data_IF_851727880155
#
_entry.id   IF_851727880155
#
_cell.length_a   1.000
_cell.length_b   1.000
_cell.length_c   1.000
_cell.angle_alpha   90.00
_cell.angle_beta   90.00
_cell.angle_gamma   90.00
#
_symmetry.space_group_name_H-M   'P 1'
#
loop_
_entity.id
_entity.type
_entity.pdbx_description
1 polymer ?
#
# COMPACT_ATOMS: atom_id res chain seq x y z
N UNK A 1 -29.92 8.82 -4.73
CA UNK A 1 -29.25 7.74 -4.63
C UNK A 1 -28.30 7.41 -3.29
N UNK A 2 -28.02 6.26 -2.20
CA UNK A 2 -27.44 6.82 -1.22
C UNK A 2 -26.75 5.82 -1.54
N UNK A 3 -25.21 6.02 -1.34
CA UNK A 3 -24.28 5.50 -1.72
C UNK A 3 -23.14 4.87 -0.44
N UNK A 4 -23.14 3.48 -0.07
CA UNK A 4 -23.00 3.07 1.31
C UNK A 4 -21.47 2.12 1.19
N UNK A 5 -21.13 2.09 -0.15
CA UNK A 5 -20.15 1.08 -0.54
C UNK A 5 -18.48 1.81 -0.97
N UNK A 6 -18.16 3.52 -0.10
CA UNK A 6 -17.11 3.69 -0.20
C UNK A 6 -15.55 2.79 -0.22
N UNK A 7 -15.80 1.79 0.88
CA UNK A 7 -14.44 1.05 1.08
C UNK A 7 -14.41 -0.29 0.22
N UNK A 8 -15.03 -0.49 -0.86
CA UNK A 8 -14.85 -0.91 -2.28
C UNK A 8 -14.56 -0.03 -3.58
N UNK A 9 -14.80 1.40 -3.42
CA UNK A 9 -14.80 2.39 -4.45
C UNK A 9 -15.04 3.39 -3.89
N UNK A 10 -14.88 4.47 -4.13
CA UNK A 10 -15.95 5.90 -3.57
C UNK A 10 -16.30 5.83 -5.14
N UNK A 11 -18.13 6.48 -4.64
CA UNK A 11 -18.78 7.27 -5.32
C UNK A 11 -19.55 8.08 -5.24
N UNK A 12 -19.93 9.43 -5.81
CA UNK A 12 -19.41 9.90 -7.06
C UNK A 12 -17.64 10.36 -6.94
N UNK A 13 -16.86 10.20 -7.91
CA UNK A 13 -15.85 11.06 -7.74
C UNK A 13 -16.18 12.48 -7.93
N UNK A 14 -15.25 13.17 -7.33
CA UNK A 14 -14.86 14.82 -7.06
C UNK A 14 -14.92 15.23 -8.84
N UNK A 15 -15.92 16.22 -8.85
CA UNK A 15 -15.39 16.98 -10.44
C UNK A 15 -14.36 17.05 -10.73
N UNK A 16 -13.53 17.69 -9.90
CA UNK A 16 -12.37 18.14 -9.78
C UNK A 16 -11.40 16.87 -10.34
N UNK A 17 -11.58 15.80 -10.13
CA UNK A 17 -10.76 14.35 -10.63
C UNK A 17 -11.04 14.35 -12.33
N UNK A 18 -12.62 14.23 -12.40
CA UNK A 18 -12.93 14.07 -13.57
C UNK A 18 -12.92 15.02 -14.67
N UNK A 19 -12.64 16.69 -14.31
CA UNK A 19 -12.46 17.50 -15.23
C UNK A 19 -10.32 17.51 -15.26
N UNK A 20 -9.76 17.20 -14.15
CA UNK A 20 -8.30 16.96 -14.85
C UNK A 20 -7.94 15.85 -15.47
N UNK A 21 -9.11 14.69 -15.71
CA UNK A 21 -8.61 13.53 -16.82
C UNK A 21 -8.78 13.57 -17.94
N UNK A 22 -10.06 14.44 -17.88
CA UNK A 22 -10.58 15.25 -19.33
C UNK A 22 -9.67 15.96 -20.04
N UNK A 23 -8.73 16.97 -19.08
CA UNK A 23 -8.11 17.74 -19.37
C UNK A 23 -6.71 17.36 -19.79
N UNK A 24 -6.13 16.35 -18.99
CA UNK A 24 -5.15 15.46 -19.30
C UNK A 24 -5.42 14.64 -20.64
N UNK A 25 -6.92 14.11 -20.88
CA UNK A 25 -6.61 13.08 -21.73
C UNK A 25 -6.68 13.88 -23.36
N UNK A 26 -7.48 15.14 -23.64
CA UNK A 26 -7.47 15.95 -24.80
C UNK A 26 -6.69 17.00 -24.91
N UNK A 27 -6.14 17.55 -23.65
CA UNK A 27 -4.79 18.31 -24.08
C UNK A 27 -3.40 18.24 -23.67
N UNK A 28 -3.17 16.82 -23.30
CA UNK A 28 -1.33 16.85 -23.15
C UNK A 28 -0.71 15.71 -22.92
N UNK A 29 -1.77 14.26 -23.29
CA UNK A 29 -1.31 13.22 -23.04
C UNK A 29 -0.58 12.12 -23.86
N UNK A 30 0.72 12.90 -23.72
CA UNK A 30 1.60 12.64 -23.85
C UNK A 30 2.69 11.62 -23.97
N UNK A 31 3.27 10.55 -24.14
CA UNK A 31 3.77 9.46 -23.27
C UNK A 31 5.28 10.08 -22.63
N UNK A 32 5.48 10.32 -21.45
CA UNK A 32 6.32 10.47 -20.51
C UNK A 32 7.46 9.69 -20.55
N UNK A 33 8.52 10.92 -20.33
CA UNK A 33 10.05 9.71 -20.51
C UNK A 33 10.38 9.28 -22.04
N UNK A 34 9.60 9.52 -22.50
CA UNK A 34 10.46 8.89 -24.09
C UNK A 34 10.79 9.91 -25.18
N UNK A 35 10.52 11.36 -25.03
CA UNK A 35 10.75 12.55 -25.92
C UNK A 35 10.88 13.86 -25.59
N UNK A 36 11.63 14.50 -25.93
CA UNK A 36 11.99 16.15 -25.46
C UNK A 36 10.33 17.03 -25.67
N UNK A 37 10.00 16.44 -26.54
CA UNK A 37 8.40 17.46 -26.72
C UNK A 37 7.38 17.79 -26.39
N UNK A 38 6.73 19.41 -26.46
CA UNK A 38 5.79 19.63 -25.14
C UNK A 38 5.32 19.01 -24.61
N UNK A 39 4.32 18.11 -24.92
CA UNK A 39 3.13 17.20 -24.21
C UNK A 39 4.15 16.01 -23.37
N UNK A 40 5.36 15.87 -23.81
CA UNK A 40 6.00 14.43 -22.74
C UNK A 40 6.02 15.22 -21.89
N UNK A 41 7.08 16.75 -22.17
CA UNK A 41 7.65 17.03 -20.83
C UNK A 41 6.38 17.98 -20.12
N UNK A 42 5.05 18.16 -20.20
CA UNK A 42 3.82 18.49 -19.24
C UNK A 42 3.76 17.11 -18.94
N UNK A 43 3.30 15.84 -19.18
CA UNK A 43 3.11 14.93 -18.34
C UNK A 43 3.96 14.21 -17.79
N UNK A 44 5.37 14.42 -17.91
CA UNK A 44 5.94 14.25 -17.08
C UNK A 44 6.14 14.91 -15.80
N UNK A 45 5.89 16.12 -15.51
CA UNK A 45 5.55 17.48 -14.84
C UNK A 45 4.36 16.92 -14.18
N UNK A 46 3.15 16.35 -15.05
CA UNK A 46 2.19 16.23 -14.03
C UNK A 46 2.30 14.66 -12.94
N UNK A 47 3.14 13.80 -13.76
CA UNK A 47 3.54 12.42 -13.01
C UNK A 47 4.34 12.79 -11.80
N UNK A 48 5.36 13.93 -11.78
CA UNK A 48 5.90 14.05 -11.05
C UNK A 48 5.38 14.88 -9.63
N UNK A 49 4.75 16.05 -9.82
CA UNK A 49 3.52 16.49 -9.24
C UNK A 49 2.92 15.46 -8.48
N UNK A 50 2.66 14.93 -9.33
CA UNK A 50 1.50 13.69 -8.61
C UNK A 50 2.29 12.88 -7.25
N UNK A 51 3.64 12.66 -7.50
CA UNK A 51 4.66 11.75 -6.87
C UNK A 51 4.64 12.58 -5.73
N UNK A 52 4.91 14.11 -5.64
CA UNK A 52 5.56 14.89 -4.79
C UNK A 52 4.00 15.20 -3.82
N UNK A 53 2.84 15.01 -4.37
CA UNK A 53 1.98 14.94 -3.34
C UNK A 53 1.97 13.95 -2.11
N UNK A 54 1.61 12.68 -3.05
CA UNK A 54 1.87 11.46 -2.09
C UNK A 54 2.60 11.45 -1.31
N UNK A 55 3.99 12.20 -1.69
CA UNK A 55 4.82 11.78 -0.62
C UNK A 55 4.87 12.85 0.48
N UNK A 56 4.04 14.08 0.14
CA UNK A 56 4.05 14.82 1.04
C UNK A 56 2.68 14.48 1.95
N UNK A 57 1.74 13.75 1.48
CA UNK A 57 0.47 13.05 2.27
C UNK A 57 1.10 12.25 3.39
N UNK A 58 2.29 11.32 2.80
CA UNK A 58 2.63 10.66 4.06
C UNK A 58 3.68 10.64 4.92
N UNK A 59 4.18 11.89 4.26
CA UNK A 59 5.31 12.47 5.00
C UNK A 59 6.63 11.52 4.62
N UNK A 60 7.23 11.09 3.87
CA UNK A 60 8.12 10.75 2.83
C UNK A 60 9.18 11.68 2.20
N UNK A 61 9.70 10.60 2.58
CA UNK A 61 11.31 11.49 2.43
C UNK A 61 12.01 12.08 0.83
N UNK A 62 11.35 11.47 -0.17
CA UNK A 62 11.48 11.28 -1.63
C UNK A 62 10.59 11.05 -2.80
N UNK A 63 9.96 11.88 -3.47
CA UNK A 63 9.04 11.51 -4.11
C UNK A 63 9.19 10.50 -5.43
N UNK A 64 10.44 10.23 -5.64
CA UNK A 64 10.67 8.78 -6.77
C UNK A 64 10.18 7.85 -6.01
N UNK A 65 10.49 7.68 -4.58
CA UNK A 65 10.08 6.20 -4.13
C UNK A 65 8.49 6.05 -4.16
N UNK A 66 8.04 7.20 -4.82
CA UNK A 66 6.32 6.83 -4.64
C UNK A 66 6.18 5.57 -6.49
N UNK A 67 6.21 4.39 -6.07
CA UNK A 67 5.86 3.95 -8.12
C UNK A 67 4.62 3.79 -7.86
N UNK A 68 3.89 4.15 -9.12
CA UNK A 68 2.41 3.88 -9.82
C UNK A 68 2.53 2.76 -10.13
N UNK A 69 1.63 2.27 -9.83
CA UNK A 69 0.98 0.59 -10.31
C UNK A 69 -0.87 0.59 -10.36
N UNK A 70 -0.93 -0.16 -11.14
CA UNK A 70 -2.72 -0.50 -11.22
C UNK A 70 -3.62 -0.41 -10.29
N UNK A 71 -3.49 -1.16 -9.35
CA UNK A 71 -4.38 -0.57 -8.03
C UNK A 71 -3.77 -1.25 -7.15
N UNK A 72 -3.87 -1.28 -5.27
CA UNK A 72 -3.41 -1.50 -4.15
C UNK A 72 -2.59 -3.30 -4.45
N UNK A 73 -3.55 -4.02 -5.57
CA UNK A 73 -2.82 -5.32 -5.58
C UNK A 73 -1.98 -5.80 -6.56
N UNK A 74 -1.99 -4.77 -7.15
CA UNK A 74 -0.63 -5.14 -7.94
C UNK A 74 0.79 -4.62 -7.24
N UNK A 75 0.68 -3.07 -6.38
CA UNK A 75 1.33 -2.44 -5.57
C UNK A 75 2.15 -4.00 -4.35
N UNK A 76 0.65 -4.11 -3.52
CA UNK A 76 1.04 -5.52 -2.52
C UNK A 76 2.00 -6.60 -3.30
N UNK A 77 1.96 -7.00 -4.32
CA UNK A 77 2.24 -8.43 -5.25
C UNK A 77 3.58 -7.63 -5.55
N UNK A 78 4.05 -6.65 -6.28
CA UNK A 78 5.48 -5.99 -6.88
C UNK A 78 6.15 -5.92 -5.23
N UNK A 79 6.02 -5.30 -4.06
CA UNK A 79 6.71 -5.39 -2.77
C UNK A 79 7.12 -7.08 -2.53
N UNK A 80 5.89 -7.68 -2.34
CA UNK A 80 6.26 -8.98 -2.03
C UNK A 80 6.79 -10.09 -2.48
N UNK A 81 6.87 -9.99 -4.15
CA UNK A 81 7.55 -10.43 -4.95
C UNK A 81 8.76 -10.45 -4.81
N UNK A 82 9.24 -8.78 -5.39
CA UNK A 82 10.40 -7.78 -5.28
C UNK A 82 11.11 -8.08 -4.00
N UNK A 83 10.68 -8.29 -3.15
CA UNK A 83 12.03 -8.54 -1.84
C UNK A 83 11.94 -9.86 -1.81
N UNK A 84 10.86 -10.88 -1.48
CA UNK A 84 10.94 -11.93 -0.50
C UNK A 84 11.82 -12.65 -1.71
N UNK A 85 12.89 -13.78 -0.81
CA UNK A 85 13.34 -14.80 -1.40
C UNK A 85 13.41 -16.05 -0.63
N UNK A 86 14.49 -17.12 -1.44
CA UNK A 86 13.95 -18.82 -0.76
C UNK A 86 14.85 -18.71 0.46
N UNK A 87 14.09 -18.81 1.17
CA UNK A 87 14.39 -19.37 2.80
C UNK A 87 13.75 -18.23 3.51
N UNK A 88 13.68 -17.12 2.88
CA UNK A 88 13.10 -15.73 4.11
C UNK A 88 11.37 -16.41 4.84
N UNK A 89 11.62 -15.93 6.08
CA UNK A 89 10.20 -16.10 6.85
C UNK A 89 9.56 -14.70 6.78
N UNK A 90 8.40 -15.22 6.82
CA UNK A 90 7.55 -14.09 6.47
C UNK A 90 6.48 -13.87 7.69
N UNK A 91 6.03 -12.87 8.41
CA UNK A 91 5.10 -12.95 9.50
C UNK A 91 3.87 -11.89 8.56
N UNK A 92 2.77 -12.08 8.61
CA UNK A 92 1.40 -11.37 8.32
C UNK A 92 0.30 -11.99 9.11
N UNK A 93 -1.06 -11.29 9.41
CA UNK A 93 -2.03 -11.53 9.87
C UNK A 93 -3.47 -11.98 9.43
N UNK A 94 -4.17 -12.69 10.00
CA UNK A 94 -5.73 -13.10 9.74
C UNK A 94 -6.57 -12.21 9.36
N UNK A 95 -6.26 -11.09 9.43
CA UNK A 95 -6.89 -9.53 9.05
C UNK A 95 -7.02 -9.27 7.44
N UNK A 96 -5.53 -9.84 6.59
CA UNK A 96 -5.18 -9.35 5.61
C UNK A 96 -6.11 -9.97 4.30
N UNK A 97 -6.34 -8.81 3.46
CA UNK A 97 -6.78 -8.74 2.33
C UNK A 97 -5.99 -10.17 1.28
N UNK A 98 -6.89 -10.94 0.56
CA UNK A 98 -6.31 -11.60 -0.14
C UNK A 98 -5.80 -11.10 -1.61
N UNK A 99 -4.82 -9.88 -1.36
CA UNK A 99 -3.57 -9.44 -2.16
C UNK A 99 -2.93 -9.43 -1.47
N UNK A 100 -2.60 -9.79 0.40
CA UNK A 100 -1.17 -10.26 0.60
C UNK A 100 -1.65 -11.67 0.87
N UNK A 101 -2.67 -12.17 1.45
CA UNK A 101 -2.79 -14.17 1.71
C UNK A 101 -2.41 -14.76 0.60
N UNK A 102 -2.78 -14.34 -0.53
CA UNK A 102 -3.14 -15.19 -1.46
C UNK A 102 -1.04 -15.50 -2.47
N UNK A 103 -0.61 -14.12 -2.47
CA UNK A 103 1.00 -14.28 -2.85
C UNK A 103 1.69 -15.19 -1.80
N UNK A 104 1.54 -14.90 -0.32
CA UNK A 104 2.38 -15.54 0.30
C UNK A 104 2.19 -16.94 0.72
N UNK A 105 0.85 -17.21 0.69
CA UNK A 105 0.33 -19.00 0.46
C UNK A 105 0.65 -19.56 -0.45
N UNK A 106 0.86 -19.18 -2.20
CA UNK A 106 1.10 -19.63 -3.24
C UNK A 106 3.02 -19.54 -3.03
N UNK A 107 3.60 -18.75 -2.69
CA UNK A 107 4.95 -18.82 -2.36
C UNK A 107 5.56 -19.68 -0.82
N UNK A 108 4.43 -19.67 0.10
CA UNK A 108 4.84 -20.95 1.09
C UNK A 108 4.53 -22.27 0.04
N UNK A 109 3.52 -22.30 -0.25
CA UNK A 109 3.19 -23.65 -1.56
C UNK A 109 4.47 -23.90 -1.95
N UNK A 110 4.78 -23.23 -2.96
CA UNK A 110 6.38 -23.43 -3.93
C UNK A 110 7.30 -23.41 -3.16
N UNK A 111 7.77 -23.77 -1.60
CA UNK A 111 8.65 -23.55 -0.62
C UNK A 111 9.53 -22.70 -1.41
N UNK A 112 9.40 -21.51 -1.17
CA UNK A 112 10.12 -20.29 -1.65
C UNK A 112 10.37 -19.50 -0.18
N UNK A 113 9.25 -19.38 0.97
CA UNK A 113 9.05 -18.61 1.94
C UNK A 113 8.40 -19.56 2.98
N UNK A 114 9.09 -19.12 4.31
CA UNK A 114 8.46 -19.63 5.69
C UNK A 114 7.22 -18.44 5.97
N UNK A 115 6.00 -18.97 6.62
CA UNK A 115 4.72 -18.11 6.76
C UNK A 115 4.13 -18.50 8.18
N UNK A 116 4.46 -17.14 8.73
CA UNK A 116 3.57 -17.15 10.03
C UNK A 116 2.58 -16.72 9.91
N UNK A 117 1.36 -16.90 10.43
CA UNK A 117 -0.01 -16.03 10.29
C UNK A 117 -0.25 -15.72 12.02
N UNK A 118 -0.67 -14.80 12.27
CA UNK A 118 -0.70 -14.20 13.97
C UNK A 118 -2.26 -13.95 13.79
N UNK A 119 -2.90 -14.43 14.27
CA UNK A 119 -3.99 -14.58 14.27
C UNK A 119 -5.19 -13.69 15.42
N UNK A 120 -5.97 -13.25 14.88
CA UNK A 120 -6.88 -11.86 15.44
C UNK A 120 -7.71 -12.47 16.48
N UNK A 121 -8.01 -11.35 17.25
CA UNK A 121 -9.06 -12.09 18.52
C UNK A 121 -10.48 -12.04 17.89
N UNK A 122 -11.83 -12.68 18.54
CA UNK A 122 -13.44 -12.51 17.95
C UNK A 122 -13.43 -11.20 17.91
N UNK A 123 -13.26 -9.79 17.85
CA UNK A 123 -13.59 -8.66 17.80
C UNK A 123 -12.68 -8.20 16.16
N UNK A 124 -11.86 -9.24 16.07
CA UNK A 124 -10.51 -8.41 14.89
C UNK A 124 -9.13 -7.52 15.26
N UNK A 125 -9.27 -7.79 16.58
CA UNK A 125 -8.19 -7.32 17.26
C UNK A 125 -6.49 -7.99 16.80
N UNK A 126 -5.95 -7.38 16.13
CA UNK A 126 -4.55 -7.96 16.24
C UNK A 126 -3.90 -7.39 17.38
N UNK A 127 -2.65 -8.60 17.70
CA UNK A 127 -1.71 -7.91 19.13
C UNK A 127 -0.95 -7.95 19.07
N UNK A 128 -0.21 -6.41 18.64
CA UNK A 128 1.18 -6.55 17.99
C UNK A 128 2.48 -6.97 19.11
N UNK A 129 1.92 -7.25 20.17
CA UNK A 129 2.81 -8.33 20.60
C UNK A 129 3.20 -9.52 20.30
N UNK A 130 2.15 -10.37 20.21
CA UNK A 130 1.87 -11.64 19.22
C UNK A 130 2.43 -11.72 17.82
N UNK A 131 2.41 -10.26 16.86
CA UNK A 131 3.62 -10.27 15.78
C UNK A 131 4.72 -10.46 15.85
N UNK A 132 5.25 -9.39 17.06
CA UNK A 132 6.55 -9.46 17.42
C UNK A 132 7.20 -10.99 17.66
N UNK A 133 6.52 -11.63 18.79
CA UNK A 133 6.73 -12.97 19.14
C UNK A 133 6.94 -14.00 18.06
N UNK A 134 6.29 -13.68 17.15
CA UNK A 134 6.37 -14.49 15.65
C UNK A 134 7.74 -14.52 14.89
N UNK A 135 8.48 -13.96 15.28
CA UNK A 135 9.92 -13.86 14.62
C UNK A 135 11.02 -14.97 14.67
N UNK A 136 11.16 -15.35 13.74
CA UNK A 136 12.08 -16.54 13.62
C UNK A 136 13.85 -15.95 12.97
N UNK A 137 14.91 -16.67 13.42
CA UNK A 137 16.09 -16.01 12.57
C UNK A 137 16.15 -15.43 11.08
N UNK A 138 15.27 -16.10 10.62
CA UNK A 138 15.04 -15.82 9.11
C UNK A 138 13.76 -15.17 8.61
N UNK A 139 13.88 -14.16 9.74
CA UNK A 139 12.42 -13.09 9.37
C UNK A 139 13.03 -12.05 8.64
N UNK A 140 12.20 -11.57 7.20
CA UNK A 140 12.53 -10.94 6.85
C UNK A 140 11.93 -10.03 6.34
N UNK A 141 10.15 -9.84 6.35
CA UNK A 141 9.68 -9.02 6.81
C UNK A 141 7.96 -9.62 7.48
N UNK A 142 7.59 -8.34 8.00
CA UNK A 142 6.19 -8.32 8.32
C UNK A 142 5.39 -7.25 7.56
N UNK A 143 4.04 -8.02 7.28
CA UNK A 143 3.39 -7.47 6.26
C UNK A 143 1.63 -7.23 7.31
N UNK A 144 1.38 -5.85 7.36
CA UNK A 144 -0.01 -6.09 7.96
C UNK A 144 -1.23 -4.79 7.00
N UNK A 145 -2.12 -5.03 7.43
CA UNK A 145 -3.15 -4.27 6.59
C UNK A 145 -3.08 -3.18 8.18
N UNK A 146 -3.46 -1.88 7.91
CA UNK A 146 -3.79 -1.09 8.54
C UNK A 146 -5.13 -0.56 8.78
N UNK A 147 -6.14 -1.03 8.37
CA UNK A 147 -7.52 -1.00 8.89
C UNK A 147 -8.03 -2.23 8.06
N UNK A 148 -8.72 -3.40 8.94
CA UNK A 148 -9.50 -4.27 7.87
C UNK A 148 -10.51 -3.72 7.33
N UNK A 149 -10.93 -4.19 6.10
CA UNK A 149 -11.47 -4.11 5.22
C UNK A 149 -12.95 -4.73 5.84
N UNK A 150 -12.80 -5.59 6.38
CA UNK A 150 -14.16 -6.37 6.91
C UNK A 150 -15.21 -5.99 8.41
N UNK A 151 -13.39 -5.76 9.36
CA UNK A 151 -14.18 -5.35 10.93
C UNK A 151 -14.18 -3.80 11.08
N UNK A 152 -13.27 -2.90 10.40
CA UNK A 152 -12.84 -1.37 10.49
C UNK A 152 -11.69 -1.50 11.79
N UNK A 153 -11.48 -2.21 11.77
CA UNK A 153 -10.07 -2.54 13.30
C UNK A 153 -9.21 -2.26 12.83
N UNK A 154 -8.16 -1.29 13.45
CA UNK A 154 -7.01 -0.48 13.47
C UNK A 154 -6.24 -1.17 13.61
N UNK A 155 -5.34 -2.12 13.18
CA UNK A 155 -3.78 -2.61 13.52
C UNK A 155 -3.19 -0.87 14.22
N UNK A 156 -2.28 -1.75 14.99
CA UNK A 156 -0.93 -0.87 15.98
C UNK A 156 -0.27 -0.61 15.16
N UNK A 157 -0.09 -0.19 13.71
CA UNK A 157 1.33 -0.16 12.71
C UNK A 157 2.59 0.82 13.11
N UNK A 158 2.32 1.04 13.96
CA UNK A 158 3.36 1.88 15.12
C UNK A 158 4.28 1.32 15.48
N UNK A 159 3.39 0.45 16.85
CA UNK A 159 4.11 -0.36 17.72
C UNK A 159 5.37 -1.46 16.99
N UNK A 160 4.25 -2.12 16.13
CA UNK A 160 5.14 -3.03 15.02
C UNK A 160 5.75 -2.27 14.05
N UNK A 161 6.04 -1.59 13.75
CA UNK A 161 7.10 -0.59 12.91
C UNK A 161 8.35 -0.23 13.84
N UNK A 162 8.36 -0.13 15.20
CA UNK A 162 9.10 0.76 15.94
C UNK A 162 9.94 -0.86 16.20
N UNK A 163 9.28 -1.94 15.90
CA UNK A 163 9.95 -2.99 16.62
C UNK A 163 10.05 -4.02 15.48
N UNK A 164 10.49 -3.67 13.92
CA UNK A 164 10.62 -4.07 12.79
C UNK A 164 12.26 -3.07 12.86
N UNK A 165 12.07 -1.75 12.82
CA UNK A 165 13.34 -1.03 12.95
C UNK A 165 14.46 -1.43 13.71
N UNK A 166 14.08 -1.66 14.86
CA UNK A 166 15.01 -2.08 16.36
C UNK A 166 15.53 -3.32 15.49
N UNK A 167 14.98 -4.28 14.78
CA UNK A 167 15.54 -5.51 14.44
C UNK A 167 15.83 -5.93 13.10
N UNK A 168 15.77 -4.85 12.15
CA UNK A 168 16.63 -4.70 11.11
C UNK A 168 15.21 -6.07 9.74
N UNK A 169 13.87 -5.44 10.63
CA UNK A 169 13.22 -6.66 9.68
C UNK A 169 11.97 -5.62 8.19
N UNK A 170 11.97 -6.16 7.08
CA UNK A 170 11.35 -4.71 6.75
C UNK A 170 9.60 -4.88 6.78
N UNK A 171 8.82 -3.63 7.13
CA UNK A 171 7.69 -3.34 7.17
C UNK A 171 6.89 -3.09 5.89
N UNK A 172 6.11 -3.83 5.68
CA UNK A 172 4.96 -3.32 4.34
C UNK A 172 3.84 -3.66 5.08
N UNK A 173 2.73 -2.38 4.37
CA UNK A 173 1.91 -2.09 5.35
C UNK A 173 0.65 -1.95 4.34
N UNK A 174 -0.54 -2.70 4.15
CA UNK A 174 -1.74 -2.33 3.09
C UNK A 174 -2.39 -1.31 3.67
N UNK A 175 -1.83 0.13 2.88
CA UNK A 175 -3.29 1.26 3.41
C UNK A 175 -4.77 0.97 2.62
N UNK A 176 -5.06 0.26 2.08
CA UNK A 176 -5.74 0.56 1.19
C UNK A 176 -7.30 1.01 1.84
N UNK A 177 -7.07 1.11 3.18
CA UNK A 177 -8.74 1.28 3.76
C UNK A 177 -8.19 2.58 4.72
N UNK A 178 -7.18 2.88 4.75
CA UNK A 178 -6.59 3.54 5.88
C UNK A 178 -6.06 5.36 4.82
N UNK A 179 -5.03 5.03 3.64
CA UNK A 179 -4.79 6.24 3.28
C UNK A 179 -5.54 7.18 2.85
N UNK A 180 -5.58 8.43 3.19
CA UNK A 180 -6.38 9.13 3.10
C UNK A 180 -7.53 9.73 4.19
N UNK A 181 -7.73 8.66 5.30
CA UNK A 181 -9.18 8.29 5.77
C UNK A 181 -8.03 9.10 7.12
N UNK A 182 -7.07 8.23 7.72
CA UNK A 182 -6.57 8.00 9.12
C UNK A 182 -4.89 9.22 8.35
N UNK A 183 -4.60 9.53 9.33
CA UNK A 183 -3.01 10.56 9.07
C UNK A 183 -1.78 9.14 9.19
N UNK A 184 -0.57 9.08 8.10
CA UNK A 184 0.23 8.16 8.06
C UNK A 184 1.20 8.60 7.59
N UNK A 185 2.41 8.56 8.46
CA UNK A 185 3.41 8.73 9.01
C UNK A 185 4.94 8.26 8.99
N UNK A 186 5.02 7.68 7.60
CA UNK A 186 5.74 6.43 7.10
C UNK A 186 7.66 6.66 8.14
N UNK A 187 7.73 8.02 8.40
CA UNK A 187 8.44 8.09 8.90
C UNK A 187 8.99 7.46 10.76
N UNK A 188 7.67 8.07 11.08
CA UNK A 188 7.48 8.25 12.64
C UNK A 188 6.88 6.78 12.92
N UNK A 189 5.98 6.18 12.39
CA UNK A 189 5.86 4.55 11.87
C UNK A 189 6.70 3.58 11.72
N UNK A 190 7.99 3.87 10.82
CA UNK A 190 8.68 3.16 10.57
C UNK A 190 8.57 2.03 9.39
N UNK A 191 7.72 2.68 8.75
CA UNK A 191 7.08 1.61 7.21
C UNK A 191 8.26 2.10 6.13
N UNK A 192 8.48 0.87 5.77
CA UNK A 192 9.08 0.70 4.57
C UNK A 192 8.86 0.24 3.33
N UNK A 193 8.03 0.04 3.28
CA UNK A 193 6.94 -0.49 2.23
C UNK A 193 5.37 0.19 2.45
N UNK A 194 4.76 0.79 1.78
CA UNK A 194 3.58 1.30 1.81
C UNK A 194 2.04 0.60 0.65
N UNK A 195 1.26 0.51 0.36
CA UNK A 195 0.95 -0.16 -0.33
C UNK A 195 -0.76 0.39 -0.21
N UNK A 196 -1.02 1.06 -1.63
CA UNK A 196 -2.84 1.27 -1.35
C UNK A 196 -3.27 1.59 -2.74
N UNK A 197 -4.46 1.46 -3.31
CA UNK A 197 -5.00 1.93 -4.25
C UNK A 197 -5.91 3.67 -4.08
N UNK A 198 -5.32 4.06 -5.37
CA UNK A 198 -6.18 5.52 -5.39
C UNK A 198 -7.42 5.96 -5.55
N UNK A 199 -8.26 4.31 -6.10
CA UNK A 199 -9.48 4.88 -6.34
C UNK A 199 -10.71 4.60 -5.17
N UNK A 200 -9.71 4.39 -3.76
CA UNK A 200 -11.07 4.99 -2.99
C UNK A 200 -10.78 5.66 -1.89
N UNK A 201 -10.23 6.30 -0.92
CA UNK A 201 -10.52 7.51 -0.40
C UNK A 201 -9.88 8.53 -0.61
N UNK A 202 -8.40 8.05 -1.96
CA UNK A 202 -7.75 8.82 -2.67
C UNK A 202 -8.71 9.97 -3.85
N UNK A 203 -9.64 9.27 -4.07
CA UNK A 203 -11.14 9.69 -5.15
C UNK A 203 -10.52 9.69 -6.30
N UNK A 204 -9.31 9.01 -6.51
CA UNK A 204 -8.88 8.90 -7.75
C UNK A 204 -9.08 7.95 -8.80
N UNK A 205 -9.47 7.80 -9.87
CA UNK A 205 -9.90 6.71 -10.50
C UNK A 205 -9.40 5.29 -10.92
N UNK A 206 -10.27 4.52 -10.95
CA UNK A 206 -10.01 2.83 -10.92
C UNK A 206 -8.73 2.48 -11.70
N UNK A 207 -7.95 1.63 -12.12
CA UNK A 207 -6.71 1.91 -12.39
C UNK A 207 -5.48 2.52 -12.35
N UNK A 208 -5.46 2.89 -10.29
CA UNK A 208 -4.68 3.68 -9.82
C UNK A 208 -4.03 3.01 -8.83
N UNK A 209 -2.93 2.82 -8.55
CA UNK A 209 -2.36 2.50 -7.29
C UNK A 209 -0.85 2.70 -7.11
N UNK A 210 -0.60 3.06 -5.73
CA UNK A 210 0.92 3.00 -5.66
C UNK A 210 1.48 2.22 -4.13
#
# INVERSE_FOLDING_TARGET
>A
MIYVDNGATTFPKPKTVTDKIMECSLGYAGNPGRSGHKLAMKMDSEIYEAREKICKLINGTEPLNVIFTFNGTDSLNLAIKGVLKKGDHVITTSMEHNSVLRPLNQMKKDGIIDLSIVYADKQGYVNPQKVCEAVAPNTKMIVTTHVSNVFGTIVDIKSIGTFCKENNILFLVDAAQSIGVLDIDVQDMNIDLLAFPGHKALFGPMGTGA
#
